data_IF_229391641553
#
_entry.id   IF_229391641553
#
_cell.length_a   1.000
_cell.length_b   1.000
_cell.length_c   1.000
_cell.angle_alpha   90.00
_cell.angle_beta   90.00
_cell.angle_gamma   90.00
#
_symmetry.space_group_name_H-M   'P 1'
#
loop_
_entity.id
_entity.type
_entity.pdbx_description
1 polymer ?
#
# COMPACT_ATOMS: atom_id res chain seq x y z
N UNK A 1 32.59 17.84 -43.72
CA UNK A 1 31.36 17.55 -43.70
C UNK A 1 30.92 17.33 -42.75
N UNK A 2 29.76 17.28 -41.41
CA UNK A 2 29.13 16.33 -40.72
C UNK A 2 29.83 15.78 -39.87
N UNK A 3 29.37 15.51 -38.57
CA UNK A 3 28.02 15.43 -38.12
C UNK A 3 27.92 16.09 -36.92
N UNK A 4 26.72 16.52 -37.09
CA UNK A 4 26.13 16.52 -35.66
C UNK A 4 24.86 15.17 -35.32
N UNK A 5 25.05 14.41 -34.28
CA UNK A 5 24.07 13.86 -33.50
C UNK A 5 24.43 13.17 -32.08
N UNK A 6 23.93 13.60 -31.06
CA UNK A 6 23.40 12.45 -30.07
C UNK A 6 23.10 13.20 -28.96
N UNK A 7 22.27 13.94 -29.25
CA UNK A 7 21.11 14.63 -28.30
C UNK A 7 19.46 13.68 -27.65
N UNK A 8 19.39 12.39 -27.93
CA UNK A 8 18.34 12.04 -27.93
C UNK A 8 18.30 10.96 -26.45
N UNK A 9 18.85 10.50 -26.17
CA UNK A 9 18.78 9.78 -24.29
C UNK A 9 18.40 10.67 -23.11
N UNK A 10 18.37 11.88 -23.21
CA UNK A 10 17.87 12.95 -22.41
C UNK A 10 16.59 13.23 -21.99
N UNK A 11 15.58 12.59 -23.19
CA UNK A 11 14.35 12.67 -22.70
C UNK A 11 13.83 11.79 -22.50
N UNK A 12 14.24 10.61 -22.42
CA UNK A 12 13.46 9.18 -22.35
C UNK A 12 13.71 8.89 -20.47
N UNK A 13 15.03 9.14 -20.69
CA UNK A 13 14.83 9.23 -18.63
C UNK A 13 14.31 10.29 -18.03
N UNK A 14 13.68 11.39 -18.77
CA UNK A 14 12.85 12.10 -17.97
C UNK A 14 11.01 11.78 -17.99
N UNK A 15 10.76 11.01 -19.17
CA UNK A 15 9.80 10.74 -19.22
C UNK A 15 9.51 9.52 -18.01
N UNK A 16 10.51 8.88 -17.70
CA UNK A 16 10.35 7.80 -16.73
C UNK A 16 10.02 8.33 -15.50
N UNK A 17 11.32 9.04 -14.78
CA UNK A 17 11.60 10.18 -13.56
C UNK A 17 9.89 10.12 -13.19
N UNK A 18 9.15 11.30 -14.12
CA UNK A 18 8.03 11.66 -14.12
C UNK A 18 7.09 11.00 -13.60
N UNK A 19 6.84 9.83 -14.72
CA UNK A 19 6.16 8.25 -14.47
C UNK A 19 6.33 7.62 -13.19
N UNK A 20 7.50 7.91 -12.73
CA UNK A 20 8.14 7.40 -10.95
C UNK A 20 7.33 8.07 -10.15
N UNK A 21 7.40 9.57 -10.12
CA UNK A 21 7.24 10.62 -9.21
C UNK A 21 5.67 10.64 -9.25
N UNK A 22 4.23 10.32 -10.93
CA UNK A 22 3.09 9.64 -10.46
C UNK A 22 2.63 9.09 -9.96
N UNK A 23 3.53 7.81 -10.16
CA UNK A 23 2.93 6.42 -9.04
C UNK A 23 3.76 7.05 -7.55
N UNK A 24 4.75 7.63 -7.28
CA UNK A 24 4.73 8.03 -5.69
C UNK A 24 3.69 8.55 -5.23
N UNK A 25 3.11 9.78 -5.87
CA UNK A 25 2.43 10.92 -5.04
C UNK A 25 0.53 9.88 -5.18
N UNK A 26 0.89 8.64 -6.13
CA UNK A 26 -0.70 8.00 -5.95
C UNK A 26 -0.57 6.67 -4.57
N UNK A 27 0.38 6.84 -3.88
CA UNK A 27 0.36 6.06 -2.91
C UNK A 27 0.33 7.12 -1.85
N UNK A 28 0.15 8.17 -1.44
CA UNK A 28 0.14 9.38 -0.77
C UNK A 28 -1.36 8.87 -0.01
N UNK A 29 -2.62 9.26 -0.91
CA UNK A 29 -4.00 9.05 -0.37
C UNK A 29 -4.02 7.42 0.03
N UNK A 30 -3.20 6.51 0.07
CA UNK A 30 -3.64 5.82 0.72
C UNK A 30 -3.30 5.18 2.03
N UNK A 31 -2.19 6.19 2.25
CA UNK A 31 -1.50 6.16 3.70
C UNK A 31 -2.31 7.03 4.46
N UNK A 32 -3.07 6.18 5.97
CA UNK A 32 -3.21 7.08 6.75
C UNK A 32 -2.60 7.69 7.84
N UNK A 33 -1.30 7.36 7.75
CA UNK A 33 -0.51 8.38 8.48
C UNK A 33 -0.03 9.78 7.96
N UNK A 34 -0.22 9.41 6.08
CA UNK A 34 -0.32 10.94 5.47
C UNK A 34 -1.22 11.72 5.20
N UNK A 35 -2.63 11.22 5.37
CA UNK A 35 -3.79 12.00 5.39
C UNK A 35 -3.49 13.30 6.31
N UNK A 36 -3.21 13.28 7.28
CA UNK A 36 -3.04 14.65 7.78
C UNK A 36 -2.06 15.76 7.25
N UNK A 37 -0.96 15.11 6.68
CA UNK A 37 0.24 15.55 6.03
C UNK A 37 -0.22 15.86 4.67
N UNK A 38 -1.47 16.47 4.00
CA UNK A 38 -1.77 15.81 2.62
C UNK A 38 -1.27 17.43 2.26
N UNK A 39 -1.21 18.23 2.69
CA UNK A 39 -0.89 19.60 2.55
C UNK A 39 0.66 20.45 2.72
N UNK A 40 1.04 19.22 3.59
CA UNK A 40 2.73 19.08 3.29
C UNK A 40 3.32 18.68 2.07
N UNK A 41 5.06 19.36 2.05
CA UNK A 41 5.74 18.24 1.15
C UNK A 41 6.66 17.55 2.16
N UNK A 42 6.32 16.14 1.27
CA UNK A 42 6.88 14.78 1.81
C UNK A 42 7.64 14.23 0.81
N UNK A 43 8.76 13.37 1.49
CA UNK A 43 9.64 13.16 0.35
C UNK A 43 9.20 11.75 -0.33
N UNK A 44 9.64 11.65 -1.61
CA UNK A 44 9.35 10.37 -2.19
C UNK A 44 9.55 9.51 -1.05
N UNK A 45 11.06 9.36 -0.67
CA UNK A 45 11.70 8.23 -0.14
C UNK A 45 10.80 8.11 1.62
N UNK A 46 9.97 9.18 2.05
CA UNK A 46 9.43 9.18 3.08
C UNK A 46 7.89 8.20 2.83
N UNK A 47 7.25 8.52 1.47
CA UNK A 47 5.98 8.10 1.15
C UNK A 47 6.24 6.58 0.44
N UNK A 48 7.74 6.08 0.20
CA UNK A 48 7.73 4.65 0.33
C UNK A 48 7.89 3.75 1.27
N UNK A 49 8.67 4.56 2.52
CA UNK A 49 9.04 4.04 3.65
C UNK A 49 7.53 3.68 4.63
N UNK A 50 6.82 5.09 4.46
CA UNK A 50 5.63 4.74 5.21
C UNK A 50 4.53 3.72 4.44
N UNK A 51 5.14 3.56 2.86
CA UNK A 51 4.20 2.60 2.17
C UNK A 51 4.86 1.36 2.80
N UNK A 52 6.00 1.25 2.69
CA UNK A 52 6.46 -0.06 3.42
C UNK A 52 5.92 -0.58 4.49
N UNK A 53 5.95 0.27 5.54
CA UNK A 53 5.30 -0.12 7.03
C UNK A 53 4.16 0.20 6.68
N UNK A 54 3.26 0.71 6.30
CA UNK A 54 1.56 0.53 6.32
C UNK A 54 1.62 -1.44 5.68
N UNK A 55 2.22 -1.35 4.85
CA UNK A 55 1.56 -2.83 4.51
C UNK A 55 2.26 -3.55 5.35
N UNK A 56 3.34 -3.76 5.84
CA UNK A 56 3.75 -4.30 7.18
C UNK A 56 3.19 -4.67 8.21
N UNK A 57 2.46 -3.25 8.64
CA UNK A 57 0.90 -3.64 9.52
C UNK A 57 0.02 -3.89 9.58
N UNK A 58 -0.72 -3.94 8.01
CA UNK A 58 -2.33 -4.80 7.20
C UNK A 58 -1.41 -5.83 7.70
N UNK A 59 -0.34 -6.54 7.25
CA UNK A 59 -0.65 -7.68 7.12
C UNK A 59 -0.12 -8.46 8.60
N UNK A 60 0.03 -7.64 9.61
CA UNK A 60 0.25 -8.46 11.30
C UNK A 60 -1.60 -7.74 11.45
N UNK A 61 -1.64 -7.32 11.10
CA UNK A 61 -3.42 -6.71 11.84
C UNK A 61 -4.23 -8.16 10.71
N UNK A 62 -4.36 -8.46 10.03
CA UNK A 62 -4.87 -9.63 9.12
C UNK A 62 -4.56 -10.94 9.72
N UNK A 63 -3.13 -11.20 10.03
CA UNK A 63 -2.72 -12.19 10.82
C UNK A 63 -3.56 -12.46 12.43
N UNK A 64 -3.47 -11.50 12.92
CA UNK A 64 -3.60 -11.17 14.20
C UNK A 64 -4.84 -11.26 14.36
N UNK A 65 -5.85 -10.86 13.13
CA UNK A 65 -7.30 -11.48 13.02
C UNK A 65 -7.62 -12.48 12.70
N UNK A 66 -7.24 -12.87 11.90
CA UNK A 66 -7.33 -14.31 11.21
C UNK A 66 -7.12 -15.72 12.28
N UNK A 67 -5.97 -15.70 13.48
CA UNK A 67 -6.06 -16.26 14.43
C UNK A 67 -6.94 -15.99 15.67
N UNK A 68 -7.14 -15.08 15.97
CA UNK A 68 -8.74 -14.68 16.46
C UNK A 68 -9.67 -14.94 16.24
N UNK A 69 -9.95 -15.05 15.14
CA UNK A 69 -11.38 -15.62 14.60
C UNK A 69 -11.50 -16.86 14.39
N UNK A 70 -10.17 -17.42 14.14
CA UNK A 70 -9.83 -19.16 14.37
C UNK A 70 -9.97 -19.47 15.63
N UNK A 71 -9.46 -18.79 17.03
CA UNK A 71 -9.56 -19.08 17.92
C UNK A 71 -11.39 -19.30 18.59
N UNK A 72 -11.88 -18.01 18.20
CA UNK A 72 -13.47 -17.76 18.50
C UNK A 72 -14.52 -18.72 17.61
N UNK A 73 -13.65 -19.48 16.57
CA UNK A 73 -14.74 -20.64 16.56
C UNK A 73 -14.55 -21.80 16.77
N UNK A 74 -13.12 -22.04 17.20
CA UNK A 74 -12.68 -23.72 17.64
C UNK A 74 -13.47 -23.63 19.18
N UNK A 75 -13.45 -21.98 20.14
CA UNK A 75 -14.31 -22.21 20.83
C UNK A 75 -15.49 -22.08 21.08
N UNK A 76 -16.30 -21.72 19.59
CA UNK A 76 -17.30 -21.82 19.71
C UNK A 76 -18.06 -23.25 18.97
N UNK A 77 -17.18 -24.67 18.80
CA UNK A 77 -17.00 -25.78 18.36
C UNK A 77 -17.89 -25.93 16.80
N UNK A 78 -17.18 -24.62 16.28
CA UNK A 78 -18.17 -24.38 14.75
C UNK A 78 -16.88 -25.46 13.73
N UNK A 79 -17.42 -26.20 13.21
CA UNK A 79 -16.38 -26.82 12.24
C UNK A 79 -16.70 -26.50 11.01
N UNK A 80 -18.11 -26.18 10.56
CA UNK A 80 -18.09 -25.75 9.47
C UNK A 80 -18.41 -23.94 9.56
N UNK A 81 -17.62 -23.39 8.46
CA UNK A 81 -17.96 -21.67 8.23
C UNK A 81 -18.50 -21.36 6.91
N UNK A 82 -19.83 -21.06 7.01
CA UNK A 82 -20.01 -20.13 6.24
C UNK A 82 -20.10 -18.78 6.23
N UNK A 83 -20.37 -17.86 4.56
CA UNK A 83 -19.97 -16.62 4.51
C UNK A 83 -20.64 -15.85 5.37
N UNK A 84 -21.89 -16.46 6.30
CA UNK A 84 -23.12 -15.67 6.75
C UNK A 84 -22.85 -16.02 8.49
N UNK A 85 -21.90 -16.85 8.79
CA UNK A 85 -21.55 -16.08 10.10
C UNK A 85 -20.22 -15.84 10.04
N UNK A 86 -19.25 -15.84 9.12
CA UNK A 86 -18.16 -14.87 9.26
C UNK A 86 -18.64 -13.48 9.33
N UNK A 87 -19.24 -13.02 8.20
CA UNK A 87 -20.20 -11.57 8.40
C UNK A 87 -20.71 -11.12 9.78
N UNK A 88 -21.29 -12.11 10.24
CA UNK A 88 -21.90 -11.47 11.77
C UNK A 88 -20.61 -11.55 12.56
N UNK A 89 -19.93 -12.19 12.44
CA UNK A 89 -18.51 -11.99 13.61
C UNK A 89 -17.42 -10.69 13.14
N UNK A 90 -17.61 -10.61 12.25
CA UNK A 90 -16.70 -8.91 11.15
C UNK A 90 -17.44 -7.91 11.72
N UNK A 91 -18.79 -7.98 12.28
CA UNK A 91 -19.55 -7.03 11.88
C UNK A 91 -19.53 -6.11 13.49
N UNK A 92 -18.51 -5.84 14.36
CA UNK A 92 -18.40 -4.93 15.20
C UNK A 92 -17.64 -3.73 14.79
#
# INVERSE_FOLDING_TARGET
MSSRSSSSSSRASKSSDDEIKELVLKLQPLLPQLHHLRNAPVSASSILEETCSYIKRLHREVEDLSKRLSELLDSAGITDVDEELIRTLLRH
#
